data_IF_151256909755
#
_entry.id   IF_151256909755
#
_cell.length_a   1.000
_cell.length_b   1.000
_cell.length_c   1.000
_cell.angle_alpha   90.00
_cell.angle_beta   90.00
_cell.angle_gamma   90.00
#
_symmetry.space_group_name_H-M   'P 1'
#
loop_
_entity.id
_entity.type
_entity.pdbx_description
1 polymer ?
#
# COMPACT_ATOMS: atom_id res chain seq x y z
N UNK A 1 55.11 26.74 13.99
CA UNK A 1 54.58 24.96 13.40
C UNK A 1 53.87 24.68 14.46
N UNK A 2 52.77 24.05 14.10
CA UNK A 2 51.82 23.42 14.56
C UNK A 2 52.10 21.92 14.91
N UNK A 3 51.90 21.53 16.33
CA UNK A 3 52.40 20.46 17.28
C UNK A 3 52.61 19.57 16.90
N UNK A 4 53.59 18.44 16.73
CA UNK A 4 52.94 16.74 16.12
C UNK A 4 51.84 16.55 17.00
N UNK A 5 51.61 16.97 18.00
CA UNK A 5 50.53 16.47 19.20
C UNK A 5 49.27 16.21 18.69
N UNK A 6 49.05 17.48 17.83
CA UNK A 6 47.80 18.11 17.37
C UNK A 6 47.04 16.94 16.09
N UNK A 7 48.18 16.67 15.21
CA UNK A 7 48.10 15.77 13.77
C UNK A 7 47.75 14.09 14.91
N UNK A 8 48.49 13.62 15.83
CA UNK A 8 47.60 12.30 16.09
C UNK A 8 46.44 12.69 16.60
N UNK A 9 45.69 13.64 17.75
CA UNK A 9 44.54 13.53 18.33
C UNK A 9 43.19 13.85 16.88
N UNK A 10 43.78 14.58 15.87
CA UNK A 10 42.61 14.69 14.36
C UNK A 10 42.44 13.01 14.12
N UNK A 11 44.07 12.45 13.94
CA UNK A 11 43.54 10.92 13.52
C UNK A 11 43.14 9.78 14.03
N UNK A 12 42.71 9.77 15.81
CA UNK A 12 42.22 9.54 16.35
C UNK A 12 40.38 9.53 16.33
N UNK A 13 39.91 11.24 15.95
CA UNK A 13 39.30 11.81 15.74
C UNK A 13 38.47 10.92 14.43
N UNK A 14 39.22 11.09 13.52
CA UNK A 14 38.54 10.42 12.28
C UNK A 14 38.28 8.79 11.93
N UNK A 15 39.55 8.11 12.69
CA UNK A 15 39.08 6.73 12.49
C UNK A 15 37.82 6.35 13.73
N UNK A 16 37.43 7.34 14.73
CA UNK A 16 36.32 6.85 15.08
C UNK A 16 34.70 7.33 14.30
N UNK A 17 35.32 8.47 13.64
CA UNK A 17 33.78 8.22 12.45
C UNK A 17 33.95 7.33 11.46
N UNK A 18 34.86 6.59 10.89
CA UNK A 18 35.13 5.69 10.42
C UNK A 18 34.38 4.44 11.02
N UNK A 19 34.57 4.27 12.17
CA UNK A 19 34.24 3.01 12.44
C UNK A 19 32.65 2.99 12.95
N UNK A 20 32.00 4.45 12.76
CA UNK A 20 30.88 4.70 13.29
C UNK A 20 29.48 4.25 12.06
N UNK A 21 30.82 4.92 10.98
CA UNK A 21 30.15 4.55 9.63
C UNK A 21 29.97 3.40 9.56
N UNK A 22 31.02 2.75 9.92
CA UNK A 22 31.18 1.09 9.31
C UNK A 22 30.09 0.60 9.67
N UNK A 23 29.98 0.86 10.97
CA UNK A 23 28.49 -0.12 12.01
C UNK A 23 26.98 0.72 11.53
N UNK A 24 26.69 1.95 11.06
CA UNK A 24 25.33 2.14 10.51
C UNK A 24 25.39 1.55 9.19
N UNK A 25 26.55 1.31 8.42
CA UNK A 25 26.17 0.78 7.05
C UNK A 25 26.05 -0.62 7.73
N UNK A 26 26.69 -1.78 8.47
CA UNK A 26 26.54 -2.91 8.83
C UNK A 26 24.85 -3.47 9.10
N UNK A 27 24.41 -1.98 9.68
CA UNK A 27 22.81 -2.61 10.29
C UNK A 27 21.81 -2.03 9.15
N UNK A 28 22.60 -1.12 8.35
CA UNK A 28 21.03 -0.69 7.21
C UNK A 28 20.92 -1.78 5.80
N UNK A 29 22.19 -2.53 5.63
CA UNK A 29 22.28 -3.35 4.39
C UNK A 29 20.99 -4.24 4.99
N UNK A 30 20.73 -5.05 5.62
CA UNK A 30 19.76 -6.13 6.06
C UNK A 30 18.60 -5.42 6.17
N UNK A 31 17.84 -4.33 6.11
CA UNK A 31 17.08 -3.50 6.42
C UNK A 31 16.41 -3.78 4.87
N UNK A 32 17.29 -3.34 3.76
CA UNK A 32 16.76 -3.23 2.31
C UNK A 32 16.61 -4.27 2.06
N UNK A 33 17.22 -5.43 2.25
CA UNK A 33 16.90 -6.96 1.48
C UNK A 33 15.91 -7.38 2.10
N UNK A 34 15.23 -7.29 3.73
CA UNK A 34 13.84 -7.43 4.49
C UNK A 34 12.79 -7.15 3.46
N UNK A 35 12.76 -5.19 3.37
CA UNK A 35 12.14 -4.81 2.50
C UNK A 35 12.17 -4.85 1.36
N UNK A 36 13.27 -5.30 0.42
CA UNK A 36 12.94 -5.60 -0.76
C UNK A 36 12.25 -6.91 -1.19
N UNK A 37 12.25 -8.13 -0.23
CA UNK A 37 11.48 -9.36 -0.44
C UNK A 37 10.24 -9.05 0.16
N UNK A 38 9.70 -8.28 1.36
CA UNK A 38 8.27 -7.92 1.64
C UNK A 38 7.59 -7.28 0.41
N UNK A 39 8.17 -6.48 -0.23
CA UNK A 39 7.67 -5.47 -1.78
C UNK A 39 7.20 -6.67 -2.59
N UNK A 40 8.25 -7.43 -2.57
CA UNK A 40 8.13 -8.78 -3.71
C UNK A 40 6.83 -9.33 -2.98
N UNK A 41 6.73 -10.05 -2.15
CA UNK A 41 6.10 -10.67 -1.63
C UNK A 41 4.68 -10.11 -1.72
N UNK A 42 4.35 -8.80 -1.57
CA UNK A 42 3.12 -7.64 -1.24
C UNK A 42 2.94 -7.51 -2.83
N UNK A 43 3.54 -7.29 -3.88
CA UNK A 43 3.02 -7.19 -4.82
C UNK A 43 2.74 -8.66 -5.78
N UNK A 44 3.22 -9.57 -5.70
CA UNK A 44 2.80 -10.92 -5.89
C UNK A 44 1.58 -11.17 -5.33
N UNK A 45 1.43 -10.83 -4.12
CA UNK A 45 0.04 -11.47 -3.57
C UNK A 45 -1.24 -10.41 -4.54
N UNK A 46 -0.81 -8.82 -4.56
CA UNK A 46 -2.07 -8.67 -5.28
C UNK A 46 -1.91 -8.99 -6.69
N UNK A 47 -1.22 -9.17 -7.55
CA UNK A 47 -1.17 -10.22 -8.69
C UNK A 47 -2.19 -11.28 -8.58
N UNK A 48 -1.77 -12.16 -7.53
CA UNK A 48 -2.82 -13.57 -7.60
C UNK A 48 -4.10 -13.23 -7.05
N UNK A 49 -4.25 -11.64 -5.97
CA UNK A 49 -5.86 -11.53 -6.07
C UNK A 49 -6.66 -11.04 -7.30
N UNK A 50 -5.67 -9.86 -7.93
CA UNK A 50 -6.03 -9.60 -9.11
C UNK A 50 -6.64 -10.68 -10.37
N UNK A 51 -5.81 -11.43 -10.05
CA UNK A 51 -5.96 -12.65 -11.31
C UNK A 51 -7.57 -13.27 -10.69
N UNK A 52 -7.34 -13.75 -9.68
CA UNK A 52 -8.61 -14.47 -9.26
C UNK A 52 -9.74 -13.48 -9.02
N UNK A 53 -10.04 -12.32 -8.75
CA UNK A 53 -11.17 -11.20 -9.38
C UNK A 53 -11.79 -11.15 -10.71
N UNK A 54 -10.81 -11.26 -11.44
CA UNK A 54 -10.76 -11.16 -12.87
C UNK A 54 -11.50 -12.12 -13.27
N UNK A 55 -11.06 -13.71 -12.88
CA UNK A 55 -11.49 -14.67 -12.98
C UNK A 55 -12.81 -14.56 -12.54
N UNK A 56 -13.15 -14.20 -11.60
CA UNK A 56 -14.30 -14.34 -10.79
C UNK A 56 -15.68 -13.53 -11.14
N UNK A 57 -15.01 -12.33 -12.09
CA UNK A 57 -16.14 -11.28 -12.74
C UNK A 57 -16.33 -12.17 -13.90
N UNK A 58 -15.52 -12.49 -14.44
CA UNK A 58 -15.17 -13.17 -16.18
C UNK A 58 -16.54 -14.26 -16.25
N UNK A 59 -16.03 -15.42 -14.91
CA UNK A 59 -17.40 -16.62 -15.27
C UNK A 59 -18.58 -16.25 -14.18
N UNK A 60 -18.44 -15.74 -12.92
CA UNK A 60 -19.45 -15.34 -12.79
C UNK A 60 -20.00 -14.55 -13.31
N UNK A 61 -21.86 -15.15 -14.12
CA UNK A 61 -22.59 -13.92 -14.40
C UNK A 61 -22.86 -12.70 -13.73
N UNK A 62 -21.93 -12.12 -13.19
CA UNK A 62 -21.98 -11.03 -12.25
C UNK A 62 -23.11 -9.76 -12.55
N UNK A 63 -24.44 -9.88 -11.90
CA UNK A 63 -25.30 -9.27 -12.38
C UNK A 63 -25.52 -8.02 -12.64
N UNK A 64 -24.19 -7.39 -11.85
CA UNK A 64 -23.34 -6.22 -12.38
C UNK A 64 -22.20 -6.43 -12.72
N UNK A 65 -21.29 -6.46 -14.14
CA UNK A 65 -20.23 -6.48 -14.68
C UNK A 65 -19.69 -4.85 -14.40
N UNK A 66 -20.22 -4.35 -13.94
CA UNK A 66 -19.98 -2.92 -13.45
C UNK A 66 -19.04 -2.79 -12.00
N UNK A 67 -19.80 -3.30 -11.50
CA UNK A 67 -19.44 -3.72 -9.52
C UNK A 67 -18.13 -4.45 -9.63
N UNK A 68 -17.96 -5.69 -10.20
CA UNK A 68 -16.97 -6.40 -10.44
C UNK A 68 -16.14 -5.51 -11.13
N UNK A 69 -15.93 -4.51 -11.58
CA UNK A 69 -14.63 -3.67 -12.52
C UNK A 69 -14.13 -2.88 -11.22
N UNK A 70 -15.15 -2.09 -10.69
CA UNK A 70 -14.93 -1.35 -9.78
C UNK A 70 -14.24 -1.58 -8.78
N UNK A 71 -14.73 -3.22 -8.21
CA UNK A 71 -13.46 -3.74 -7.23
C UNK A 71 -11.94 -4.27 -7.35
N UNK A 72 -11.91 -4.26 -8.99
CA UNK A 72 -10.18 -4.51 -9.95
C UNK A 72 -9.46 -3.15 -10.16
N UNK A 73 -10.24 -1.99 -9.85
CA UNK A 73 -9.31 -0.70 -9.88
C UNK A 73 -8.84 -0.45 -8.82
N UNK A 74 -9.14 -0.56 -7.53
CA UNK A 74 -8.07 -0.44 -6.50
C UNK A 74 -6.99 -1.46 -5.89
N UNK A 75 -7.21 -3.19 -6.41
CA UNK A 75 -6.35 -3.64 -6.21
C UNK A 75 -5.01 -3.74 -7.87
N UNK A 76 -5.91 -3.02 -8.73
CA UNK A 76 -4.40 -2.72 -9.50
C UNK A 76 -3.82 -2.00 -9.51
N UNK A 77 -4.05 -0.54 -8.80
CA UNK A 77 -3.25 0.26 -8.62
C UNK A 77 -2.69 0.13 -6.62
N UNK A 78 -3.08 -0.83 -6.52
CA UNK A 78 -1.93 -1.97 -5.57
C UNK A 78 -1.15 -2.28 -6.12
N UNK A 79 -1.15 -3.16 -7.34
CA UNK A 79 -0.59 -4.16 -8.04
C UNK A 79 1.10 -2.41 -8.34
N UNK A 80 0.17 -1.72 -8.71
CA UNK A 80 1.91 -0.85 -9.94
C UNK A 80 2.05 -0.33 -8.74
N UNK A 81 1.64 0.28 -7.78
CA UNK A 81 1.88 0.52 -6.31
C UNK A 81 2.88 0.29 -5.74
N UNK A 82 3.02 -1.19 -5.11
CA UNK A 82 4.19 -2.20 -4.43
C UNK A 82 5.23 -2.51 -6.20
N UNK A 83 4.90 -2.19 -7.26
CA UNK A 83 6.00 -2.77 -8.14
C UNK A 83 6.49 -1.54 -8.49
N UNK A 84 6.58 -0.34 -7.84
CA UNK A 84 6.97 0.89 -8.78
C UNK A 84 7.94 1.02 -6.70
N UNK A 85 7.35 0.66 -5.64
CA UNK A 85 8.46 0.29 -4.55
C UNK A 85 9.33 -0.70 -4.71
N UNK A 86 9.18 -1.99 -5.10
CA UNK A 86 10.27 -2.47 -5.53
C UNK A 86 11.24 -1.95 -6.35
N UNK A 87 11.02 -1.44 -7.41
CA UNK A 87 11.90 -0.74 -8.18
C UNK A 87 12.81 0.40 -7.65
N UNK A 88 12.19 1.26 -6.91
CA UNK A 88 12.75 2.42 -6.29
C UNK A 88 13.47 1.81 -5.22
N UNK A 89 13.46 1.09 -4.31
CA UNK A 89 13.57 0.04 -3.26
C UNK A 89 15.27 -0.89 -3.81
N UNK A 90 15.38 -0.92 -5.27
CA UNK A 90 16.16 -2.16 -5.86
C UNK A 90 17.05 -0.94 -6.12
N UNK A 91 16.93 0.20 -7.16
CA UNK A 91 18.08 1.33 -7.44
C UNK A 91 18.38 2.31 -6.58
N UNK A 92 17.56 1.99 -5.07
CA UNK A 92 18.60 2.89 -3.64
C UNK A 92 18.03 4.26 -4.42
N UNK A 93 17.23 4.51 -4.90
CA UNK A 93 17.12 6.17 -4.47
C UNK A 93 16.70 6.95 -3.73
N UNK A 94 17.19 7.73 -3.01
CA UNK A 94 16.65 8.28 -1.36
C UNK A 94 15.81 9.16 -1.80
N UNK A 95 15.63 9.79 -2.89
CA UNK A 95 14.37 10.72 -3.08
C UNK A 95 13.12 10.03 -3.80
N UNK A 96 13.34 9.19 -4.46
CA UNK A 96 12.46 7.88 -4.83
C UNK A 96 11.30 7.42 -3.54
N UNK A 97 12.10 6.83 -2.55
CA UNK A 97 11.79 5.98 -1.24
C UNK A 97 10.96 7.17 -0.85
N UNK A 98 11.28 8.47 -0.66
CA UNK A 98 10.52 9.18 0.23
C UNK A 98 8.75 9.22 -0.15
N UNK A 99 9.23 9.74 -2.10
CA UNK A 99 8.14 9.73 -2.82
C UNK A 99 6.93 8.76 -2.62
N UNK A 100 7.90 7.51 -2.41
CA UNK A 100 7.29 6.34 -2.39
C UNK A 100 6.46 6.09 -1.00
N UNK A 101 7.03 6.62 -0.16
CA UNK A 101 6.16 6.48 1.62
C UNK A 101 5.23 7.69 1.07
N UNK A 102 5.40 8.89 0.78
CA UNK A 102 4.16 9.70 0.91
C UNK A 102 3.37 9.06 -0.34
N UNK A 103 3.58 8.68 -0.99
CA UNK A 103 2.16 8.06 -2.25
C UNK A 103 1.60 6.84 -1.08
N UNK A 104 2.40 6.43 -0.64
CA UNK A 104 1.47 4.83 0.23
C UNK A 104 0.48 5.79 1.40
N UNK A 105 1.29 6.80 1.90
CA UNK A 105 0.16 7.12 2.91
C UNK A 105 -1.15 7.78 1.86
N UNK A 106 -0.81 8.42 0.75
CA UNK A 106 -2.43 8.92 -0.04
C UNK A 106 -2.79 7.78 -0.19
N UNK A 107 -2.42 6.27 -0.72
CA UNK A 107 -3.13 5.54 -1.28
C UNK A 107 -3.95 4.83 0.29
N UNK A 108 -3.56 4.93 1.30
CA UNK A 108 -3.93 4.34 2.73
C UNK A 108 -5.22 5.12 2.85
N UNK A 109 -4.82 6.32 2.74
CA UNK A 109 -6.41 7.04 3.35
C UNK A 109 -7.35 6.98 2.39
N UNK A 110 -6.61 6.78 0.62
CA UNK A 110 -8.15 6.77 0.02
C UNK A 110 -8.96 4.89 0.27
N UNK A 111 -8.06 4.15 0.47
CA UNK A 111 -8.65 2.99 0.58
C UNK A 111 -9.38 3.40 1.78
N UNK A 112 -9.03 3.89 3.01
CA UNK A 112 -9.76 4.33 4.61
C UNK A 112 -11.08 4.73 3.56
N UNK A 113 -11.20 6.01 2.84
CA UNK A 113 -11.81 6.96 2.44
C UNK A 113 -13.11 6.21 2.06
N UNK A 114 -12.57 5.03 1.14
CA UNK A 114 -13.44 3.73 0.45
C UNK A 114 -14.21 3.15 1.16
N UNK A 115 -13.66 2.56 1.74
CA UNK A 115 -14.32 1.21 2.59
C UNK A 115 -15.17 1.92 3.61
N UNK A 116 -14.80 3.65 4.42
CA UNK A 116 -16.00 3.93 4.52
C UNK A 116 -17.24 4.37 4.31
N UNK A 117 -16.87 4.97 2.74
CA UNK A 117 -17.92 4.56 1.87
C UNK A 117 -18.84 3.65 1.68
N UNK A 118 -18.49 2.32 1.61
CA UNK A 118 -18.86 1.01 1.43
C UNK A 118 -19.91 0.22 2.98
N UNK A 119 -19.15 0.93 3.83
CA UNK A 119 -20.20 0.67 4.97
C UNK A 119 -21.17 1.47 4.84
N UNK A 120 -21.12 2.86 4.97
CA UNK A 120 -22.30 4.03 4.95
C UNK A 120 -23.70 3.36 3.87
N UNK A 121 -22.88 3.14 2.58
CA UNK A 121 -24.41 2.36 1.57
C UNK A 121 -24.70 0.66 2.56
N UNK A 122 -23.79 0.06 2.83
CA UNK A 122 -24.46 -0.83 3.82
C UNK A 122 -25.70 -0.54 4.81
N UNK A 123 -25.01 0.21 5.57
CA UNK A 123 -25.70 0.97 6.98
C UNK A 123 -27.21 1.76 6.12
N UNK A 124 -27.36 2.85 4.70
CA UNK A 124 -28.22 3.32 4.32
C UNK A 124 -29.27 1.95 3.44
N UNK A 125 -28.73 0.99 2.93
CA UNK A 125 -29.50 0.21 2.46
C UNK A 125 -30.12 -0.57 3.53
N UNK A 126 -29.72 -1.09 4.52
CA UNK A 126 -30.63 -1.40 5.90
C UNK A 126 -31.55 -0.77 6.41
N UNK A 127 -32.07 0.62 6.48
CA UNK A 127 -32.77 1.55 6.65
C UNK A 127 -33.63 1.44 5.66
N UNK A 128 -33.62 1.33 4.61
CA UNK A 128 -34.13 1.72 3.44
C UNK A 128 -35.40 0.43 3.17
N UNK A 129 -34.72 -1.38 3.52
CA UNK A 129 -35.27 -2.36 3.61
C UNK A 129 -36.87 -1.94 3.73
N UNK A 130 -36.59 -1.61 5.53
CA UNK A 130 -38.44 -1.81 6.02
C UNK A 130 -39.05 -0.79 5.17
N UNK A 131 -38.77 0.37 4.67
CA UNK A 131 -39.58 1.60 3.90
C UNK A 131 -40.44 0.98 2.85
N UNK A 132 -39.04 0.16 1.72
CA UNK A 132 -39.53 -0.28 0.89
C UNK A 132 -40.56 -1.63 1.01
N UNK A 133 -40.38 -2.43 2.05
CA UNK A 133 -41.23 -3.33 2.37
C UNK A 133 -42.81 -3.08 3.03
N UNK A 134 -42.52 -1.57 3.74
CA UNK A 134 -44.19 -1.33 4.04
C UNK A 134 -44.75 -0.72 2.71
N UNK A 135 -44.55 -0.02 1.97
CA UNK A 135 -44.35 0.48 0.58
C UNK A 135 -44.83 -0.95 -0.65
N UNK A 136 -44.20 -1.85 -0.24
CA UNK A 136 -44.91 -2.96 -1.31
C UNK A 136 -46.03 -3.27 -0.75
N UNK A 137 -46.07 -3.76 0.28
CA UNK A 137 -47.16 -4.64 1.22
C UNK A 137 -48.62 -3.63 0.88
N UNK A 138 -48.04 -2.18 1.39
CA UNK A 138 -49.86 -1.31 1.15
C UNK A 138 -49.87 -1.22 -0.34
N UNK A 139 -48.61 -1.28 -0.97
CA UNK A 139 -49.30 -1.54 -2.58
C UNK A 139 -50.43 -2.81 -3.21
N UNK A 140 -49.71 -4.08 -2.35
CA UNK A 140 -50.73 -5.51 -2.40
C UNK A 140 -51.83 -5.42 -1.98
N UNK A 141 -52.15 -4.32 -0.98
CA UNK A 141 -53.75 -4.23 -0.33
C UNK A 141 -54.26 -3.41 -0.95
N UNK A 142 -53.88 -2.86 -2.12
CA UNK A 142 -55.10 -2.28 -3.22
C UNK A 142 -55.10 -3.03 -4.67
N UNK A 143 -55.07 -3.86 -4.66
CA UNK A 143 -54.80 -4.50 -6.34
C UNK A 143 -55.68 -5.90 -5.14
#
# INVERSE_FOLDING_TARGET
>A
MPSEIDKTSQIFENEKIDQSLLYYHQKIVPIKKHLLILLFIQWFTCVVILGVESYLVFIGNAVDISSGIQSLIPIFALTIYYLCGFIVTYEQHRIGLLIFASIGVIIFILICVWFGYIIGDICDADVQTPANNAETNALDFEK
#
